data_IF_251950160139
#
_entry.id   IF_251950160139
#
_cell.length_a   1.000
_cell.length_b   1.000
_cell.length_c   1.000
_cell.angle_alpha   90.00
_cell.angle_beta   90.00
_cell.angle_gamma   90.00
#
_symmetry.space_group_name_H-M   'P 1'
#
loop_
_entity.id
_entity.type
_entity.pdbx_description
1 polymer ?
#
# COMPACT_ATOMS: atom_id res chain seq x y z
N UNK A 1 47.55 -6.82 11.94
CA UNK A 1 46.11 -7.76 12.88
C UNK A 1 45.43 -7.26 11.89
N UNK A 2 44.40 -8.09 11.89
CA UNK A 2 43.37 -8.46 11.02
C UNK A 2 42.38 -7.66 10.83
N UNK A 3 42.16 -6.72 9.67
CA UNK A 3 40.86 -6.25 8.96
C UNK A 3 39.63 -6.94 9.01
N UNK A 4 38.89 -6.90 9.74
CA UNK A 4 37.16 -7.55 9.32
C UNK A 4 36.40 -6.67 8.75
N UNK A 5 36.38 -6.82 7.11
CA UNK A 5 35.76 -6.51 6.56
C UNK A 5 34.25 -6.43 6.12
N UNK A 6 33.20 -5.69 7.28
CA UNK A 6 31.89 -6.37 7.28
C UNK A 6 31.10 -5.98 6.15
N UNK A 7 30.88 -7.14 5.32
CA UNK A 7 29.93 -7.13 4.26
C UNK A 7 28.40 -6.84 4.50
N UNK A 8 28.12 -5.24 4.54
CA UNK A 8 26.64 -4.87 5.19
C UNK A 8 25.65 -5.55 3.64
N UNK A 9 25.08 -6.65 3.37
CA UNK A 9 24.16 -6.90 2.73
C UNK A 9 23.31 -6.08 2.61
N UNK A 10 23.17 -5.10 1.68
CA UNK A 10 21.83 -4.40 1.54
C UNK A 10 20.81 -5.18 0.95
N UNK A 11 19.96 -5.97 1.45
CA UNK A 11 18.97 -6.80 0.57
C UNK A 11 17.72 -5.18 0.43
N UNK A 12 18.28 -5.09 -0.91
CA UNK A 12 16.93 -4.59 -1.72
C UNK A 12 16.01 -4.85 -1.82
N UNK A 13 14.99 -4.64 -0.68
CA UNK A 13 13.59 -5.07 -0.57
C UNK A 13 12.69 -4.48 -2.09
N UNK A 14 12.97 -5.35 -3.09
CA UNK A 14 11.95 -4.96 -4.48
C UNK A 14 10.66 -5.41 -3.78
N UNK A 15 10.38 -4.43 -3.56
CA UNK A 15 8.51 -4.88 -3.03
C UNK A 15 7.47 -4.59 -4.57
N UNK A 16 7.87 -5.83 -4.88
CA UNK A 16 6.90 -6.42 -5.80
C UNK A 16 5.32 -6.03 -4.95
N UNK A 17 4.98 -4.84 -5.17
CA UNK A 17 3.31 -4.44 -5.00
C UNK A 17 2.94 -5.58 -6.50
N UNK A 18 2.07 -5.88 -5.29
CA UNK A 18 1.31 -7.05 -6.44
C UNK A 18 0.10 -5.70 -6.76
N UNK A 19 -0.72 -6.14 -7.71
CA UNK A 19 -1.53 -5.01 -8.21
C UNK A 19 -2.69 -5.73 -8.36
N UNK A 20 -3.81 -4.99 -7.54
CA UNK A 20 -5.23 -5.58 -7.56
C UNK A 20 -5.91 -5.33 -8.49
N UNK A 21 -7.07 -5.57 -8.49
CA UNK A 21 -8.46 -5.04 -9.37
C UNK A 21 -9.41 -4.89 -8.84
N UNK A 22 -10.25 -3.81 -8.51
CA UNK A 22 -11.19 -3.13 -8.12
C UNK A 22 -12.35 -3.41 -8.66
N UNK A 23 -13.45 -2.99 -7.79
CA UNK A 23 -14.87 -3.80 -8.48
C UNK A 23 -14.92 -3.30 -9.69
N UNK A 24 -14.57 -1.84 -10.40
CA UNK A 24 -15.47 -1.43 -10.96
C UNK A 24 -13.88 -1.67 -12.40
N UNK A 25 -13.25 -2.18 -11.88
CA UNK A 25 -12.13 -2.53 -13.02
C UNK A 25 -11.04 -2.41 -12.69
N UNK A 26 -11.02 -1.25 -12.03
CA UNK A 26 -9.45 -0.26 -12.42
C UNK A 26 -8.26 -1.17 -11.82
N UNK A 27 -7.32 -1.26 -12.06
CA UNK A 27 -6.25 -1.98 -12.03
C UNK A 27 -5.08 -0.89 -10.52
N UNK A 28 -5.14 -1.21 -9.23
CA UNK A 28 -4.77 -0.83 -8.10
C UNK A 28 -3.56 -1.52 -7.50
N UNK A 29 -3.22 -0.69 -6.41
CA UNK A 29 -1.38 -0.99 -5.93
C UNK A 29 -1.82 -0.33 -4.28
N UNK A 30 -1.24 -1.24 -3.57
CA UNK A 30 -1.15 -0.56 -1.92
C UNK A 30 0.45 -0.13 -1.94
N UNK A 31 0.54 1.52 -1.81
CA UNK A 31 1.18 2.20 -0.90
C UNK A 31 1.54 2.30 0.39
N UNK A 32 3.04 1.29 1.08
CA UNK A 32 3.70 1.76 1.77
C UNK A 32 4.19 0.14 2.35
N UNK A 33 5.01 -0.13 3.01
CA UNK A 33 5.90 -1.18 3.26
C UNK A 33 5.63 -1.55 4.56
N UNK A 34 5.16 -2.55 5.30
CA UNK A 34 5.69 -3.02 6.61
C UNK A 34 6.86 -3.17 7.38
N UNK A 35 6.75 -2.97 8.14
CA UNK A 35 6.38 -2.76 9.45
C UNK A 35 5.98 -1.16 9.46
N UNK A 36 6.53 0.02 8.68
CA UNK A 36 6.74 1.23 8.72
C UNK A 36 6.04 1.38 7.55
N UNK A 37 4.82 1.90 7.36
CA UNK A 37 4.09 2.37 6.08
C UNK A 37 4.23 3.71 5.77
N UNK A 38 4.51 4.45 6.59
CA UNK A 38 4.72 5.87 6.46
C UNK A 38 3.16 6.71 6.38
N UNK A 39 3.07 7.89 5.62
CA UNK A 39 1.96 8.61 5.37
C UNK A 39 2.05 9.40 4.42
N UNK A 40 0.77 10.10 3.93
CA UNK A 40 0.44 11.12 2.80
C UNK A 40 -0.05 11.87 3.33
N UNK A 41 -0.41 13.16 2.64
CA UNK A 41 -0.92 14.59 3.00
C UNK A 41 -2.04 14.10 2.37
N UNK A 42 -2.34 13.49 0.97
CA UNK A 42 -3.07 13.30 0.25
C UNK A 42 -4.49 12.46 0.40
N UNK A 43 -5.39 13.08 -0.32
CA UNK A 43 -6.95 12.69 0.58
C UNK A 43 -7.58 11.89 -0.80
N UNK A 44 -8.17 10.79 -0.57
CA UNK A 44 -8.92 10.16 -1.55
C UNK A 44 -9.92 10.72 -2.70
N UNK A 45 -9.44 10.68 -3.36
CA UNK A 45 -9.59 10.91 -4.77
C UNK A 45 -8.61 11.86 -5.31
N UNK A 46 -7.67 12.12 -4.63
CA UNK A 46 -6.23 12.80 -5.26
C UNK A 46 -5.77 12.17 -6.10
N UNK A 47 -4.95 13.05 -7.51
CA UNK A 47 -4.56 12.34 -8.27
C UNK A 47 -3.05 12.48 -8.16
N UNK A 48 -1.85 11.92 -8.05
CA UNK A 48 -0.46 11.56 -7.66
C UNK A 48 -0.16 12.46 -9.47
N UNK A 49 1.20 12.56 -9.44
CA UNK A 49 2.01 12.84 -10.84
C UNK A 49 1.91 12.13 -11.48
N UNK A 50 1.37 11.15 -11.46
CA UNK A 50 1.23 9.29 -12.78
C UNK A 50 -0.07 9.43 -12.86
N UNK A 51 -0.82 10.09 -12.56
CA UNK A 51 -2.34 10.23 -12.64
C UNK A 51 -3.20 9.05 -12.22
N UNK A 52 -2.35 8.82 -10.86
CA UNK A 52 -3.00 7.60 -10.16
C UNK A 52 -4.51 8.51 -9.44
N UNK A 53 -5.26 7.66 -9.17
CA UNK A 53 -6.37 8.54 -8.01
C UNK A 53 -6.43 7.45 -6.46
N UNK A 54 -6.01 8.09 -5.76
CA UNK A 54 -6.07 7.56 -4.00
C UNK A 54 -7.82 7.15 -3.99
N UNK A 55 -7.70 5.78 -3.88
CA UNK A 55 -8.86 5.16 -3.42
C UNK A 55 -9.14 5.08 -2.65
N UNK A 56 -8.50 4.57 -1.61
CA UNK A 56 -8.87 4.48 -0.13
C UNK A 56 -7.08 4.36 0.45
N UNK A 57 -7.34 4.37 2.06
CA UNK A 57 -6.10 4.43 3.09
C UNK A 57 -6.77 3.38 4.30
N UNK A 58 -5.73 3.06 4.81
CA UNK A 58 -5.99 2.42 6.18
C UNK A 58 -5.39 3.26 7.23
N UNK A 59 -5.55 4.55 7.20
CA UNK A 59 -5.36 5.34 8.10
C UNK A 59 -6.64 5.61 9.38
N UNK A 60 -7.90 5.72 8.64
CA UNK A 60 -9.03 5.42 9.51
C UNK A 60 -8.71 4.44 10.41
N UNK A 61 -8.07 4.26 11.30
CA UNK A 61 -7.63 2.92 12.03
C UNK A 61 -8.72 2.72 13.52
N UNK A 62 -9.96 2.79 13.34
CA UNK A 62 -10.95 2.59 13.60
C UNK A 62 -11.84 1.59 12.70
N UNK A 63 -11.20 1.45 11.61
CA UNK A 63 -11.91 0.44 10.36
C UNK A 63 -11.34 -0.34 9.65
N UNK A 64 -9.89 -0.11 9.21
CA UNK A 64 -9.10 -0.61 8.70
C UNK A 64 -9.31 -1.82 7.43
N UNK A 65 -8.56 -2.38 7.26
CA UNK A 65 -8.50 -3.20 5.64
C UNK A 65 -9.94 -3.86 5.61
N UNK A 66 -10.15 -4.51 6.86
CA UNK A 66 -11.44 -5.49 6.93
C UNK A 66 -12.43 -4.85 6.77
N UNK A 67 -13.06 -4.04 7.24
CA UNK A 67 -14.02 -2.74 7.45
C UNK A 67 -14.04 -2.07 5.77
N UNK A 68 -12.87 -1.39 5.08
CA UNK A 68 -13.22 -1.01 3.59
C UNK A 68 -13.64 -2.19 2.96
N UNK A 69 -13.04 -3.59 3.14
CA UNK A 69 -13.86 -4.49 2.32
C UNK A 69 -15.50 -4.34 2.71
N UNK A 70 -15.72 -5.04 4.03
CA UNK A 70 -17.06 -5.14 3.82
C UNK A 70 -18.19 -3.86 3.82
N UNK A 71 -17.91 -3.08 4.30
CA UNK A 71 -18.47 -1.50 3.53
C UNK A 71 -18.43 -1.54 1.96
N UNK A 72 -17.33 -2.24 1.65
CA UNK A 72 -17.42 -2.47 -0.11
C UNK A 72 -16.45 -1.24 -0.68
N UNK A 73 -15.56 -0.55 0.23
CA UNK A 73 -15.01 0.60 -0.78
C UNK A 73 -13.36 -0.14 -1.32
N UNK A 74 -13.02 -1.42 -0.71
CA UNK A 74 -12.44 -2.13 -1.77
C UNK A 74 -12.89 -3.72 -2.14
N UNK A 75 -12.23 -3.94 -3.40
CA UNK A 75 -12.59 -5.18 -3.92
C UNK A 75 -12.10 -6.21 -2.84
N UNK A 76 -12.45 -7.61 -3.34
CA UNK A 76 -11.95 -8.93 -2.22
C UNK A 76 -10.63 -9.06 -2.87
N UNK A 77 -9.58 -9.22 -4.02
CA UNK A 77 -8.62 -9.12 -4.44
C UNK A 77 -7.88 -8.00 -3.88
N UNK A 78 -8.05 -6.55 -3.61
CA UNK A 78 -7.68 -5.86 -3.07
C UNK A 78 -7.37 -5.74 -1.58
N UNK A 79 -8.30 -6.42 -0.90
CA UNK A 79 -8.36 -7.42 0.63
C UNK A 79 -7.60 -8.17 0.52
N UNK A 80 -6.89 -9.29 -0.24
CA UNK A 80 -6.04 -9.94 -0.32
C UNK A 80 -4.89 -10.05 -0.24
N UNK A 81 -4.49 -8.50 -1.43
CA UNK A 81 -3.59 -8.29 -1.98
C UNK A 81 -2.84 -7.31 -0.86
N UNK A 82 -3.44 -6.86 0.27
CA UNK A 82 -2.96 -6.17 1.40
C UNK A 82 -1.90 -6.22 1.60
N UNK A 83 -1.41 -7.71 2.18
CA UNK A 83 -0.63 -8.35 2.71
C UNK A 83 -0.42 -7.90 3.99
N UNK A 84 1.02 -7.51 4.59
CA UNK A 84 1.51 -7.73 6.20
C UNK A 84 0.78 -6.12 7.09
N UNK A 85 0.29 -5.82 7.75
CA UNK A 85 -0.47 -5.01 8.13
C UNK A 85 0.64 -4.19 8.76
N UNK A 86 0.45 -3.15 9.05
CA UNK A 86 1.23 -1.61 9.41
C UNK A 86 1.83 -1.26 11.07
N UNK A 87 2.94 -1.34 11.46
CA UNK A 87 2.76 -1.25 12.98
C UNK A 87 2.82 0.42 13.42
N UNK A 88 2.94 1.38 12.16
CA UNK A 88 3.41 2.42 12.30
C UNK A 88 2.45 2.90 11.00
N UNK A 89 2.10 4.24 10.61
CA UNK A 89 1.87 4.49 9.64
C UNK A 89 0.48 3.82 9.01
N UNK A 90 0.50 3.71 7.83
CA UNK A 90 -0.92 3.08 6.56
C UNK A 90 -0.29 3.04 5.24
N UNK A 91 -1.06 1.89 4.80
CA UNK A 91 -1.15 1.64 3.34
C UNK A 91 -1.64 2.60 3.00
N UNK A 92 -1.68 3.08 1.41
CA UNK A 92 -2.81 3.64 0.88
C UNK A 92 -2.81 3.01 -0.73
N UNK A 93 -4.32 2.41 -0.89
CA UNK A 93 -4.88 2.25 -2.41
C UNK A 93 -4.95 3.34 -3.59
N UNK A 94 -3.79 3.40 -4.53
CA UNK A 94 -4.05 4.05 -5.39
C UNK A 94 -4.12 3.19 -6.76
N UNK A 95 -4.85 3.55 -7.76
CA UNK A 95 -5.85 2.97 -8.91
C UNK A 95 -5.20 4.08 -9.99
N UNK A 96 -4.68 2.98 -11.32
CA UNK A 96 -4.14 3.38 -12.26
C UNK A 96 -5.48 4.33 -13.29
N UNK A 97 -5.27 5.31 -13.79
CA UNK A 97 -6.32 5.78 -15.09
C UNK A 97 -6.82 4.42 -16.26
N UNK A 98 -7.70 3.75 -16.20
CA UNK A 98 -8.03 3.05 -17.18
C UNK A 98 -7.82 3.47 -18.93
#
# INVERSE_FOLDING_TARGET
MKSQIIISVLIAATSASAKCIQKNGEHCEWFGSSPFCGSSKSSIGDKDSAGRVLRDTTEPFNCGKACSYEHGYISEDCYIDYGYPCISGYKRLWCYPN
#
